data_IF_284442585108
#
_entry.id   IF_284442585108
#
_cell.length_a   1.000
_cell.length_b   1.000
_cell.length_c   1.000
_cell.angle_alpha   90.00
_cell.angle_beta   90.00
_cell.angle_gamma   90.00
#
_symmetry.space_group_name_H-M   'P 1'
#
loop_
_entity.id
_entity.type
_entity.pdbx_description
1 polymer ?
#
# COMPACT_ATOMS: atom_id res chain seq x y z
N UNK A 1 0.64 6.55 31.45
CA UNK A 1 0.85 6.57 30.42
C UNK A 1 2.32 6.75 29.35
N UNK A 2 2.28 6.06 28.19
CA UNK A 2 3.06 6.13 27.46
C UNK A 2 3.99 7.06 27.15
N UNK A 3 5.25 6.90 27.04
CA UNK A 3 6.05 7.98 27.02
C UNK A 3 6.22 8.86 25.55
N UNK A 4 5.75 8.28 24.70
CA UNK A 4 5.61 9.12 23.43
C UNK A 4 3.83 8.54 22.41
N UNK A 5 3.28 10.07 22.04
CA UNK A 5 1.67 10.14 21.55
C UNK A 5 1.52 8.76 20.53
N UNK A 6 2.99 8.78 19.68
CA UNK A 6 2.76 7.65 18.18
C UNK A 6 4.15 6.74 18.56
N UNK A 7 4.29 6.00 18.25
CA UNK A 7 5.13 5.26 17.31
C UNK A 7 5.40 5.70 15.89
N UNK A 8 6.27 5.60 15.09
CA UNK A 8 6.40 5.54 13.91
C UNK A 8 7.44 4.88 12.89
N UNK A 9 6.93 3.60 12.61
CA UNK A 9 7.60 2.53 11.97
C UNK A 9 8.09 2.90 10.66
N UNK A 10 9.68 3.01 10.31
CA UNK A 10 10.60 3.05 8.94
C UNK A 10 11.27 1.69 8.78
N UNK A 11 10.84 0.99 7.64
CA UNK A 11 11.48 -0.46 7.22
C UNK A 11 12.60 0.44 6.88
N UNK A 12 13.77 0.26 6.44
CA UNK A 12 14.69 0.92 6.01
C UNK A 12 15.64 -0.22 5.35
N UNK A 13 16.15 0.01 3.85
CA UNK A 13 17.16 -0.66 3.05
C UNK A 13 17.74 -0.33 2.23
N UNK A 14 18.68 0.09 1.84
CA UNK A 14 19.39 0.84 1.85
C UNK A 14 19.36 1.80 1.17
N UNK A 15 18.55 2.95 1.84
CA UNK A 15 17.79 4.17 2.21
C UNK A 15 18.61 5.56 0.79
N UNK A 16 19.72 5.18 0.89
CA UNK A 16 20.15 6.32 0.23
C UNK A 16 19.68 8.06 0.87
N UNK A 17 19.97 8.93 0.38
CA UNK A 17 19.42 9.99 0.65
C UNK A 17 17.76 10.39 1.24
N UNK A 18 17.08 9.42 0.82
CA UNK A 18 15.71 9.90 1.00
C UNK A 18 15.47 9.85 2.35
N UNK A 19 16.19 9.12 3.00
CA UNK A 19 15.36 8.78 4.47
C UNK A 19 15.99 10.12 5.80
N UNK A 20 16.90 10.70 5.14
CA UNK A 20 17.31 12.46 5.50
C UNK A 20 15.64 13.29 5.73
N UNK A 21 14.98 13.17 4.29
CA UNK A 21 14.07 14.14 4.01
C UNK A 21 12.53 13.20 4.61
N UNK A 22 12.51 11.77 5.26
CA UNK A 22 11.54 11.70 5.68
C UNK A 22 11.81 12.08 7.22
N UNK A 23 12.78 11.51 7.56
CA UNK A 23 12.76 12.16 9.28
C UNK A 23 12.85 13.22 9.55
N UNK A 24 13.33 14.84 8.58
CA UNK A 24 13.10 15.51 8.66
C UNK A 24 11.49 16.06 8.84
N UNK A 25 10.52 15.31 7.69
CA UNK A 25 9.49 15.84 7.96
C UNK A 25 8.97 15.20 9.06
N UNK A 26 9.05 14.24 10.29
CA UNK A 26 8.84 14.16 11.03
C UNK A 26 9.21 14.72 12.72
N UNK A 27 10.58 15.61 12.15
CA UNK A 27 11.32 16.67 13.00
C UNK A 27 9.92 17.58 12.96
N UNK A 28 9.63 18.33 11.69
CA UNK A 28 8.78 19.46 11.59
C UNK A 28 7.47 18.80 11.92
N UNK A 29 6.83 18.36 12.77
CA UNK A 29 5.55 18.09 12.74
C UNK A 29 5.31 18.78 14.13
N UNK A 30 3.98 19.40 13.61
CA UNK A 30 3.45 20.20 15.00
C UNK A 30 3.02 19.93 16.17
N UNK A 31 2.79 18.17 16.38
CA UNK A 31 2.71 17.65 17.16
C UNK A 31 3.83 17.33 18.28
N UNK A 32 5.05 18.05 17.54
CA UNK A 32 5.96 18.25 18.53
C UNK A 32 7.01 16.69 18.51
N UNK A 33 8.23 16.78 17.74
CA UNK A 33 9.26 15.44 17.30
C UNK A 33 9.22 14.74 18.94
N UNK A 34 9.72 15.18 20.17
CA UNK A 34 9.75 14.73 21.17
C UNK A 34 8.46 13.66 21.54
N UNK A 35 7.00 13.97 20.96
CA UNK A 35 6.11 13.16 21.36
C UNK A 35 6.07 11.81 20.55
N UNK A 36 7.06 12.02 19.64
CA UNK A 36 7.28 11.19 18.33
C UNK A 36 8.43 9.43 18.55
N UNK A 37 7.57 8.40 18.85
CA UNK A 37 8.54 7.54 19.15
C UNK A 37 9.02 7.24 17.43
N UNK A 38 10.31 6.83 16.63
CA UNK A 38 11.33 6.75 15.44
C UNK A 38 11.45 5.92 15.53
N UNK A 39 10.86 4.26 15.21
CA UNK A 39 11.23 2.88 14.97
C UNK A 39 11.72 2.71 13.56
N UNK A 40 12.82 2.71 13.07
CA UNK A 40 13.91 2.21 12.16
C UNK A 40 14.49 0.83 12.05
N UNK A 41 13.66 0.41 11.34
CA UNK A 41 13.87 -1.28 11.32
C UNK A 41 14.86 -1.39 10.11
N UNK A 42 15.74 -2.12 10.02
CA UNK A 42 16.93 -2.01 9.44
C UNK A 42 16.91 -3.51 8.62
N UNK A 43 16.75 -3.43 7.56
CA UNK A 43 16.10 -4.75 6.77
C UNK A 43 17.55 -5.67 6.40
N UNK A 44 18.67 -5.31 7.23
CA UNK A 44 19.94 -5.72 6.64
C UNK A 44 20.30 -4.96 5.36
N UNK A 45 21.10 -3.85 5.64
CA UNK A 45 21.38 -3.18 4.86
C UNK A 45 22.76 -3.09 4.33
N UNK A 46 23.23 -3.04 3.25
CA UNK A 46 25.02 -3.34 2.96
C UNK A 46 25.25 -1.91 2.33
N UNK A 47 24.50 -0.86 2.02
CA UNK A 47 24.85 0.29 2.03
C UNK A 47 25.69 0.99 2.98
N UNK A 48 26.87 1.11 3.15
CA UNK A 48 27.67 1.96 4.50
C UNK A 48 26.82 3.74 4.71
N UNK A 49 26.38 4.16 3.44
CA UNK A 49 25.78 5.81 4.07
C UNK A 49 24.55 5.35 4.83
N UNK A 50 24.04 4.52 4.17
CA UNK A 50 22.42 3.95 5.28
C UNK A 50 22.72 3.69 6.43
N UNK A 51 23.73 2.88 6.30
CA UNK A 51 24.21 2.06 8.13
C UNK A 51 24.38 3.28 8.45
N UNK A 52 25.57 3.81 8.62
CA UNK A 52 26.10 5.55 8.69
C UNK A 52 24.82 6.77 9.54
N UNK A 53 24.22 6.96 8.34
CA UNK A 53 23.20 8.13 8.91
C UNK A 53 21.69 7.40 9.79
N UNK A 54 21.54 5.92 10.11
CA UNK A 54 20.45 5.41 11.05
C UNK A 54 21.36 5.03 12.52
N UNK A 55 22.70 5.06 12.28
CA UNK A 55 23.17 5.16 13.49
C UNK A 55 23.10 6.45 14.26
N UNK A 56 23.89 7.61 13.01
CA UNK A 56 23.90 8.62 13.69
C UNK A 56 22.78 9.17 14.06
N UNK A 57 20.91 9.10 13.49
CA UNK A 57 19.85 9.63 14.30
C UNK A 57 19.53 9.06 15.55
N UNK A 58 20.02 7.49 15.74
CA UNK A 58 19.70 6.84 17.36
C UNK A 58 20.96 7.22 18.11
N UNK A 59 21.92 8.17 18.06
CA UNK A 59 22.67 8.69 18.86
C UNK A 59 22.16 9.98 19.02
N UNK A 60 21.91 10.33 17.87
CA UNK A 60 21.74 12.48 17.87
C UNK A 60 20.24 12.37 18.53
N UNK A 61 19.23 11.52 18.67
CA UNK A 61 17.78 11.67 19.32
C UNK A 61 17.56 10.37 19.95
N UNK A 62 17.09 11.12 21.23
CA UNK A 62 16.57 9.81 22.32
C UNK A 62 15.52 9.29 21.68
N UNK A 63 14.42 9.70 20.95
CA UNK A 63 13.40 9.51 20.68
C UNK A 63 13.42 8.49 19.29
N UNK A 64 14.86 8.26 18.67
CA UNK A 64 15.13 7.74 17.24
C UNK A 64 15.86 6.11 17.46
N UNK A 65 15.25 5.02 17.26
CA UNK A 65 15.51 3.75 18.12
C UNK A 65 16.06 3.16 16.46
N UNK A 66 16.75 2.52 17.25
CA UNK A 66 17.14 1.08 15.72
C UNK A 66 16.83 -0.07 16.07
N UNK A 67 16.59 -0.82 15.39
CA UNK A 67 16.58 -2.43 15.21
C UNK A 67 16.92 -3.10 14.18
N UNK A 68 18.10 -3.67 14.41
CA UNK A 68 18.95 -4.40 12.55
C UNK A 68 18.76 -5.49 13.18
N UNK A 69 17.80 -5.69 11.75
CA UNK A 69 17.37 -7.21 11.14
C UNK A 69 18.82 -8.18 10.77
N UNK A 70 19.05 -9.59 11.76
CA UNK A 70 20.19 -10.75 11.39
C UNK A 70 19.94 -10.96 9.43
N UNK A 71 18.99 -10.99 8.90
CA UNK A 71 18.79 -11.57 7.58
C UNK A 71 17.55 -10.68 7.04
N UNK A 72 18.22 -9.97 5.20
CA UNK A 72 17.20 -9.31 4.72
C UNK A 72 16.06 -10.08 4.53
N UNK A 73 14.98 -9.63 4.73
CA UNK A 73 13.38 -10.12 4.14
C UNK A 73 13.33 -10.13 2.95
N UNK A 74 13.29 -9.33 2.18
CA UNK A 74 13.32 -9.15 0.99
C UNK A 74 11.91 -7.78 0.63
N UNK A 75 11.18 -7.96 1.93
CA UNK A 75 9.44 -7.40 1.58
C UNK A 75 9.39 -6.72 2.94
N UNK A 76 8.81 -5.71 2.68
CA UNK A 76 8.42 -4.87 3.91
C UNK A 76 7.67 -5.31 5.28
N UNK A 77 6.85 -6.31 5.13
CA UNK A 77 6.00 -7.19 5.88
C UNK A 77 6.26 -7.08 7.19
N UNK A 78 7.80 -7.63 6.87
CA UNK A 78 8.60 -8.71 8.54
C UNK A 78 8.82 -7.50 9.42
N UNK A 79 9.64 -6.53 8.36
CA UNK A 79 10.43 -5.49 9.26
C UNK A 79 9.38 -4.36 9.80
N UNK A 80 7.81 -4.17 9.52
CA UNK A 80 6.85 -3.18 10.13
C UNK A 80 6.44 -4.20 11.11
N UNK A 81 5.94 -5.54 11.41
CA UNK A 81 5.81 -6.39 12.34
C UNK A 81 6.71 -6.26 14.02
N UNK A 82 8.08 -6.31 13.16
CA UNK A 82 9.43 -5.96 14.26
C UNK A 82 8.92 -4.65 14.59
N UNK A 83 8.68 -3.87 14.09
CA UNK A 83 8.69 -2.29 14.57
C UNK A 83 7.25 -2.00 15.19
N UNK A 84 6.28 -2.79 14.80
CA UNK A 84 4.84 -2.45 15.59
C UNK A 84 4.98 -3.25 17.04
N UNK A 85 5.67 -4.86 17.08
CA UNK A 85 5.94 -5.32 18.51
C UNK A 85 6.49 -4.70 19.31
N UNK A 86 7.92 -3.79 18.67
CA UNK A 86 9.06 -3.12 19.69
C UNK A 86 8.38 -1.04 19.99
N UNK A 87 7.16 -1.15 19.26
CA UNK A 87 6.75 0.11 19.83
C UNK A 87 6.64 0.04 20.79
N UNK A 88 6.44 1.76 21.89
CA UNK A 88 6.18 1.62 23.23
C UNK A 88 4.59 2.79 23.26
N UNK A 89 4.21 3.30 22.12
CA UNK A 89 2.88 3.72 22.40
C UNK A 89 1.70 3.17 22.11
N UNK A 90 0.56 3.38 21.97
CA UNK A 90 -0.39 2.94 21.54
C UNK A 90 -1.00 2.67 20.75
N UNK A 91 -0.47 4.14 20.40
CA UNK A 91 -0.84 4.58 18.74
C UNK A 91 0.57 4.33 17.75
N UNK A 92 0.40 3.41 16.72
CA UNK A 92 1.24 3.29 15.63
C UNK A 92 0.99 3.31 14.12
N UNK A 93 1.93 4.13 13.29
CA UNK A 93 1.94 4.50 12.30
C UNK A 93 2.77 3.97 11.38
N UNK A 94 2.35 3.65 10.05
CA UNK A 94 4.05 3.38 9.12
C UNK A 94 3.78 3.90 8.08
N UNK A 95 5.25 4.28 7.79
CA UNK A 95 6.28 5.09 6.99
C UNK A 95 7.11 4.68 6.05
N UNK A 96 7.18 5.17 4.67
CA UNK A 96 8.17 4.44 3.50
C UNK A 96 9.10 5.33 3.73
N UNK A 97 10.34 4.87 3.55
CA UNK A 97 11.84 5.99 3.84
C UNK A 97 12.35 6.95 2.69
N UNK A 98 10.91 6.89 1.67
CA UNK A 98 11.32 7.88 0.66
C UNK A 98 10.19 8.74 0.66
N UNK A 99 9.42 8.73 1.50
CA UNK A 99 7.59 9.38 1.54
C UNK A 99 8.32 10.65 2.50
N UNK A 100 7.31 11.39 2.81
CA UNK A 100 7.17 12.81 3.74
C UNK A 100 5.78 12.82 4.13
N UNK A 101 5.47 13.26 5.43
CA UNK A 101 4.03 13.45 6.51
C UNK A 101 4.13 15.28 5.87
N UNK A 102 2.86 15.97 5.75
CA UNK A 102 2.41 17.02 5.74
C UNK A 102 3.00 17.32 7.30
N UNK A 103 3.34 18.65 7.79
CA UNK A 103 4.00 19.36 8.79
C UNK A 103 2.33 19.02 10.26
N UNK A 104 1.10 18.74 10.07
CA UNK A 104 0.02 18.82 10.58
C UNK A 104 -0.31 17.31 10.75
N UNK A 105 -0.09 16.26 10.30
CA UNK A 105 -0.54 15.08 9.78
C UNK A 105 -0.32 14.25 10.90
N UNK A 106 0.39 14.03 12.11
CA UNK A 106 0.28 12.97 13.05
C UNK A 106 -0.42 13.85 14.19
N UNK A 107 -0.37 15.29 14.31
CA UNK A 107 -1.24 15.95 14.88
C UNK A 107 -2.99 15.43 14.98
N UNK A 108 -3.09 15.85 13.73
CA UNK A 108 -4.29 15.59 13.42
C UNK A 108 -4.97 14.53 13.05
N UNK A 109 -4.12 13.53 13.01
CA UNK A 109 -4.36 12.15 13.03
C UNK A 109 -4.43 11.32 14.81
N UNK A 110 -3.79 11.68 15.46
CA UNK A 110 -3.71 11.64 16.59
C UNK A 110 -4.92 12.29 17.37
N UNK A 111 -5.11 13.48 17.39
CA UNK A 111 -6.43 13.83 17.84
C UNK A 111 -7.48 13.28 17.75
N UNK A 112 -7.33 12.86 15.93
CA UNK A 112 -9.02 12.16 15.72
C UNK A 112 -9.20 10.98 15.76
N UNK A 113 -8.22 10.08 16.34
CA UNK A 113 -8.21 9.06 16.78
C UNK A 113 -8.47 8.66 18.24
N UNK A 114 -7.56 9.54 18.65
CA UNK A 114 -7.87 9.64 20.37
C UNK A 114 -9.71 10.43 20.79
N UNK A 115 -9.97 11.53 20.35
CA UNK A 115 -10.95 12.11 20.54
C UNK A 115 -12.54 11.36 19.97
N UNK A 116 -12.42 10.44 18.84
CA UNK A 116 -13.20 9.29 18.37
C UNK A 116 -12.76 8.30 19.46
N UNK A 117 -12.24 7.67 19.92
CA UNK A 117 -11.81 6.14 20.51
C UNK A 117 -12.05 5.61 19.12
N UNK A 118 -11.04 5.74 18.18
CA UNK A 118 -11.33 4.81 17.00
C UNK A 118 -10.43 3.61 16.95
N UNK A 119 -10.32 2.36 16.47
CA UNK A 119 -9.14 1.62 15.86
C UNK A 119 -8.59 2.06 14.70
N UNK A 120 -9.09 3.23 14.09
CA UNK A 120 -8.60 3.20 12.61
C UNK A 120 -9.00 4.71 12.46
N UNK A 121 -7.94 6.04 11.97
CA UNK A 121 -8.31 7.03 11.64
C UNK A 121 -7.56 7.18 10.22
N UNK A 122 -8.05 7.17 8.78
CA UNK A 122 -7.29 7.15 7.69
C UNK A 122 -7.19 8.72 7.29
N UNK A 123 -6.17 8.88 6.84
CA UNK A 123 -6.42 10.41 5.77
C UNK A 123 -6.27 9.61 4.07
N UNK A 124 -5.97 11.04 3.02
CA UNK A 124 -5.63 11.22 1.81
C UNK A 124 -4.38 11.18 1.59
N UNK A 125 -3.98 11.19 0.34
CA UNK A 125 -2.54 11.66 0.22
C UNK A 125 -1.96 12.08 -1.24
N UNK A 126 -0.95 12.98 -1.02
CA UNK A 126 -0.62 13.48 -2.36
C UNK A 126 0.71 12.78 -3.46
N UNK A 127 0.27 12.67 -4.17
CA UNK A 127 0.92 12.11 -5.90
C UNK A 127 2.64 13.05 -5.64
N UNK A 128 3.87 12.94 -5.24
CA UNK A 128 4.92 14.01 -5.42
C UNK A 128 6.13 13.67 -6.71
N UNK A 129 6.17 14.34 -7.77
CA UNK A 129 6.90 14.07 -8.65
C UNK A 129 7.76 15.29 -8.16
N UNK A 130 8.94 15.51 -9.08
CA UNK A 130 10.40 16.00 -9.19
C UNK A 130 9.74 17.84 -9.00
N UNK A 131 8.85 17.69 -9.64
CA UNK A 131 8.20 19.66 -9.67
C UNK A 131 6.38 19.34 -10.39
N UNK A 132 6.08 18.45 -9.27
CA UNK A 132 4.66 18.83 -9.24
C UNK A 132 4.20 18.28 -8.30
N UNK A 133 2.84 18.44 -7.56
CA UNK A 133 2.16 17.63 -6.76
C UNK A 133 0.23 17.51 -6.91
N UNK A 134 0.23 16.45 -6.94
CA UNK A 134 -0.98 15.68 -7.66
C UNK A 134 -2.00 15.48 -6.19
N UNK A 135 -3.11 16.10 -5.76
CA UNK A 135 -3.75 14.88 -4.60
C UNK A 135 -4.78 14.02 -5.50
N UNK A 136 -4.76 12.47 -4.92
CA UNK A 136 -5.65 11.72 -5.24
C UNK A 136 -7.13 12.15 -5.51
N UNK A 137 -7.73 11.49 -6.38
CA UNK A 137 -9.16 11.86 -6.14
C UNK A 137 -9.98 11.10 -5.18
N UNK A 138 -10.83 12.01 -4.20
CA UNK A 138 -11.51 11.47 -3.24
C UNK A 138 -12.43 10.96 -3.97
N UNK A 139 -12.77 9.54 -2.60
CA UNK A 139 -14.57 8.72 -3.22
C UNK A 139 -15.40 9.35 -2.44
N UNK A 140 -15.57 10.00 -1.59
CA UNK A 140 -16.86 10.59 -0.99
C UNK A 140 -16.61 11.76 -1.34
N UNK A 141 -18.29 12.17 -1.21
CA UNK A 141 -18.52 13.90 -0.94
C UNK A 141 -18.35 14.98 0.19
N UNK A 142 -18.52 13.57 1.26
CA UNK A 142 -18.51 14.17 2.75
C UNK A 142 -16.89 14.82 3.13
N UNK A 143 -16.38 15.62 3.88
CA UNK A 143 -14.99 15.87 4.07
C UNK A 143 -14.79 14.60 5.36
N UNK A 144 -15.68 13.79 6.08
CA UNK A 144 -15.35 12.94 6.83
C UNK A 144 -16.13 11.48 6.95
N UNK A 145 -15.40 10.82 6.91
CA UNK A 145 -16.80 9.52 6.95
C UNK A 145 -16.31 8.46 8.25
N UNK A 146 -17.48 8.33 8.87
CA UNK A 146 -17.50 7.74 9.95
C UNK A 146 -18.13 6.27 10.23
N UNK A 147 -17.44 5.15 10.46
CA UNK A 147 -17.89 4.22 10.82
C UNK A 147 -17.63 3.23 11.47
N UNK A 148 -19.05 2.41 11.98
CA UNK A 148 -18.70 1.94 13.29
C UNK A 148 -18.64 0.43 12.60
N UNK A 149 -18.60 -0.06 11.86
CA UNK A 149 -19.09 -1.36 11.15
C UNK A 149 -18.96 -1.39 9.50
N UNK A 150 -17.78 -2.17 9.17
CA UNK A 150 -17.31 -2.06 7.61
C UNK A 150 -19.32 -2.00 6.55
N UNK A 151 -19.65 -2.91 7.40
CA UNK A 151 -21.20 -3.05 6.50
C UNK A 151 -22.06 -2.22 6.39
N UNK A 152 -21.59 -0.87 7.42
CA UNK A 152 -22.58 0.76 7.24
C UNK A 152 -21.50 1.00 6.00
N UNK A 153 -21.02 1.01 5.61
CA UNK A 153 -20.26 1.69 4.85
C UNK A 153 -19.28 0.59 3.84
N UNK A 154 -19.59 -0.10 3.05
CA UNK A 154 -18.53 -1.00 2.33
C UNK A 154 -17.79 -0.02 1.26
N UNK A 155 -18.03 1.04 0.87
CA UNK A 155 -17.19 1.60 -0.05
C UNK A 155 -15.66 2.36 0.36
N UNK A 156 -15.27 1.84 1.80
CA UNK A 156 -14.34 2.16 2.32
C UNK A 156 -13.54 1.32 1.95
N UNK A 157 -13.66 -0.07 1.30
CA UNK A 157 -12.78 -1.13 0.61
C UNK A 157 -12.06 -0.23 -1.00
N UNK A 158 -12.58 0.65 -1.18
CA UNK A 158 -12.49 1.43 -2.03
C UNK A 158 -11.17 1.99 -1.88
N UNK A 159 -11.20 3.01 -0.75
CA UNK A 159 -9.77 4.21 -0.32
C UNK A 159 -8.62 3.00 -0.13
N UNK A 160 -8.13 3.57 -1.04
CA UNK A 160 -6.46 3.03 -1.13
C UNK A 160 -5.93 2.46 0.08
N UNK A 161 -5.26 1.28 0.10
CA UNK A 161 -5.21 0.26 1.46
C UNK A 161 -3.77 0.59 2.11
N UNK A 162 -2.89 1.62 0.61
CA UNK A 162 -1.77 1.89 1.36
C UNK A 162 -1.76 2.02 2.99
N UNK A 163 -0.66 1.49 4.00
CA UNK A 163 -1.19 1.50 5.28
C UNK A 163 -0.38 2.92 5.95
N UNK A 164 0.09 4.15 4.88
CA UNK A 164 1.02 4.73 5.31
C UNK A 164 -0.16 6.39 5.82
N UNK A 165 -1.10 5.86 5.38
CA UNK A 165 -2.11 6.75 5.47
C UNK A 165 -2.86 7.00 6.72
N UNK A 166 -2.63 5.64 7.39
CA UNK A 166 -3.33 4.99 8.80
C UNK A 166 -2.56 5.66 10.13
N UNK A 167 -3.24 5.77 11.25
CA UNK A 167 -3.04 5.74 12.61
C UNK A 167 -3.70 3.98 13.20
N UNK A 168 -3.07 3.42 13.33
CA UNK A 168 -3.96 2.27 14.36
C UNK A 168 -3.70 2.19 15.76
N UNK A 169 -5.06 1.90 16.72
CA UNK A 169 -4.57 1.55 18.11
C UNK A 169 -4.22 0.05 18.01
N UNK A 170 -3.07 0.12 18.38
CA UNK A 170 -1.86 -0.86 18.83
C UNK A 170 -2.42 -1.99 19.38
N UNK A 171 -3.48 -1.80 20.69
CA UNK A 171 -4.26 -2.68 21.31
C UNK A 171 -4.83 -3.51 20.22
N UNK A 172 -5.79 -2.35 19.28
CA UNK A 172 -6.62 -3.20 18.98
C UNK A 172 -6.23 -3.95 17.48
N UNK A 173 -5.05 -3.99 16.92
CA UNK A 173 -4.01 -4.71 15.96
C UNK A 173 -3.38 -5.90 17.18
N UNK A 174 -3.55 -5.84 18.52
CA UNK A 174 -3.25 -6.99 19.04
C UNK A 174 -4.26 -8.28 19.48
N UNK A 175 -5.16 -7.48 20.02
CA UNK A 175 -6.26 -8.08 20.26
C UNK A 175 -6.98 -9.04 19.09
N UNK A 176 -6.61 -8.41 17.66
CA UNK A 176 -7.22 -9.30 16.84
C UNK A 176 -6.32 -10.29 16.04
N UNK A 177 -5.02 -10.01 16.80
CA UNK A 177 -3.79 -10.66 15.74
C UNK A 177 -3.68 -10.17 14.54
N UNK A 178 -3.70 -9.01 14.44
CA UNK A 178 -3.65 -7.80 12.57
C UNK A 178 -2.01 -8.14 13.01
N UNK A 179 -1.10 -8.69 11.56
CA UNK A 179 0.15 -8.47 11.22
C UNK A 179 -0.13 -7.87 9.63
N UNK A 180 1.02 -7.79 9.76
CA UNK A 180 1.42 -8.48 7.71
C UNK A 180 1.99 -9.57 7.57
N UNK A 181 1.44 -9.81 6.73
CA UNK A 181 2.04 -10.89 5.79
C UNK A 181 3.23 -10.59 5.24
N UNK A 182 3.86 -11.57 5.70
CA UNK A 182 5.85 -11.80 5.43
C UNK A 182 5.87 -12.20 4.13
N UNK A 183 7.17 -11.84 3.15
CA UNK A 183 7.90 -12.45 2.29
C UNK A 183 7.11 -12.46 0.94
N UNK A 184 5.95 -11.49 0.94
CA UNK A 184 5.05 -11.46 -0.23
C UNK A 184 5.13 -9.58 -0.37
N UNK A 185 4.51 -9.18 -2.15
CA UNK A 185 3.44 -7.94 -2.34
C UNK A 185 2.40 -8.27 -1.54
N UNK A 186 1.38 -6.92 -1.44
CA UNK A 186 0.04 -6.80 -1.49
C UNK A 186 -0.04 -6.79 0.15
N UNK A 187 0.53 -6.74 1.09
CA UNK A 187 0.64 -6.75 2.26
C UNK A 187 -0.22 -6.09 2.65
N UNK A 188 -0.27 -4.67 2.15
CA UNK A 188 -0.76 -3.88 2.55
C UNK A 188 -2.44 -3.89 2.34
N UNK A 189 -2.85 -4.63 1.01
CA UNK A 189 -4.16 -5.25 0.94
C UNK A 189 -4.57 -6.03 1.44
N UNK A 190 -4.28 -7.08 2.06
CA UNK A 190 -4.67 -8.05 3.27
C UNK A 190 -5.09 -6.91 4.76
N UNK A 191 -3.57 -6.41 5.11
CA UNK A 191 -3.75 -6.03 6.40
C UNK A 191 -5.11 -4.42 6.47
N UNK A 192 -5.05 -3.74 5.32
CA UNK A 192 -6.09 -2.79 5.02
C UNK A 192 -7.69 -3.92 5.13
N UNK A 193 -7.88 -4.94 4.18
CA UNK A 193 -8.59 -6.08 4.24
C UNK A 193 -8.99 -6.54 6.05
N UNK A 194 -8.23 -7.02 6.79
CA UNK A 194 -8.25 -7.00 7.80
C UNK A 194 -9.11 -6.41 8.80
N UNK A 195 -8.25 -5.22 9.05
CA UNK A 195 -8.31 -3.71 10.00
C UNK A 195 -9.53 -3.93 9.80
N UNK A 196 -10.04 -3.45 8.31
CA UNK A 196 -11.60 -2.98 8.02
C UNK A 196 -12.57 -3.55 8.71
N UNK A 197 -12.57 -5.15 8.53
CA UNK A 197 -13.63 -6.04 8.75
C UNK A 197 -13.47 -6.16 10.08
N UNK A 198 -12.22 -5.94 11.38
CA UNK A 198 -12.59 -6.19 12.43
C UNK A 198 -12.86 -4.72 13.40
N UNK A 199 -12.05 -3.63 12.60
CA UNK A 199 -12.66 -2.23 13.43
C UNK A 199 -14.12 -2.16 13.76
N UNK A 200 -14.40 -1.57 14.92
CA UNK A 200 -15.47 -1.08 15.84
C UNK A 200 -15.82 0.43 15.36
N UNK A 201 -14.30 0.73 14.77
CA UNK A 201 -14.66 2.22 14.60
C UNK A 201 -13.55 2.80 13.78
N UNK A 202 -13.97 2.83 12.50
CA UNK A 202 -13.17 3.74 11.42
C UNK A 202 -13.52 5.31 11.45
N UNK A 203 -12.44 5.75 10.99
CA UNK A 203 -12.87 7.44 11.03
C UNK A 203 -11.90 7.94 9.60
N UNK A 204 -12.30 8.24 8.48
CA UNK A 204 -11.64 8.43 6.97
C UNK A 204 -11.94 10.06 6.92
N UNK A 205 -10.71 10.54 7.15
CA UNK A 205 -10.44 12.43 6.83
C UNK A 205 -10.42 12.87 4.95
N UNK A 206 -11.51 12.67 4.39
CA UNK A 206 -11.64 12.61 2.82
C UNK A 206 -11.30 13.72 2.29
N UNK A 207 -11.06 14.78 3.20
CA UNK A 207 -10.96 15.83 2.34
C UNK A 207 -9.06 16.46 2.93
N UNK A 208 -8.54 14.94 3.57
CA UNK A 208 -7.48 15.73 4.91
C UNK A 208 -5.99 14.86 3.98
N UNK A 209 -5.17 15.81 3.47
CA UNK A 209 -4.23 15.20 2.33
C UNK A 209 -2.85 15.02 3.56
N UNK A 210 -2.38 13.84 4.02
CA UNK A 210 -1.90 13.78 5.06
C UNK A 210 -0.22 13.43 4.88
N UNK A 211 -0.20 13.01 3.41
CA UNK A 211 1.15 12.13 3.10
C UNK A 211 1.74 12.71 2.09
N UNK A 212 2.36 12.65 1.58
CA UNK A 212 3.45 13.32 0.33
C UNK A 212 3.87 11.71 -0.38
N UNK A 213 3.57 11.16 -1.17
CA UNK A 213 4.19 9.53 -1.46
C UNK A 213 4.74 10.00 -2.95
N UNK A 214 6.12 9.49 -2.87
CA UNK A 214 7.01 10.07 -3.68
C UNK A 214 6.64 9.46 -4.69
N UNK A 215 6.92 10.03 -6.02
CA UNK A 215 6.97 8.68 -7.80
C UNK A 215 8.16 8.56 -8.11
N UNK A 216 9.13 7.93 -7.73
CA UNK A 216 10.45 7.75 -8.46
C UNK A 216 10.10 7.18 -9.78
N UNK A 217 11.21 8.09 -10.56
CA UNK A 217 10.82 7.28 -12.00
C UNK A 217 12.43 8.37 -12.95
N UNK A 218 13.73 7.91 -12.22
CA UNK A 218 14.60 8.12 -12.85
C UNK A 218 15.48 6.42 -13.64
N UNK A 219 16.39 6.98 -14.37
CA UNK A 219 16.93 5.41 -14.65
C UNK A 219 17.82 4.78 -13.81
N UNK A 220 18.38 5.56 -12.94
CA UNK A 220 19.29 4.74 -11.72
C UNK A 220 18.17 4.58 -10.65
N UNK A 221 16.89 5.49 -10.54
CA UNK A 221 15.98 5.06 -8.99
C UNK A 221 14.46 5.06 -9.13
N UNK A 222 13.93 3.58 -9.35
CA UNK A 222 12.78 3.78 -9.50
C UNK A 222 11.69 2.86 -8.65
N UNK A 223 10.76 3.74 -8.46
CA UNK A 223 9.85 3.05 -7.47
C UNK A 223 9.38 1.92 -7.41
N UNK A 224 9.26 0.55 -7.00
CA UNK A 224 8.84 -0.33 -6.89
C UNK A 224 7.77 -0.75 -7.71
N UNK A 225 6.84 0.00 -7.79
CA UNK A 225 5.30 -0.09 -8.89
C UNK A 225 6.13 -0.12 -10.71
N UNK A 226 7.00 0.21 -10.86
CA UNK A 226 7.72 0.17 -11.96
C UNK A 226 8.60 -1.14 -12.82
N UNK A 227 8.37 -2.15 -11.40
CA UNK A 227 8.92 -3.47 -11.79
C UNK A 227 7.96 -4.35 -12.14
N UNK A 228 7.94 -4.96 -13.28
CA UNK A 228 7.02 -5.74 -14.11
C UNK A 228 7.78 -7.01 -14.04
N UNK A 229 8.30 -7.64 -13.11
CA UNK A 229 8.72 -8.87 -13.58
C UNK A 229 8.18 -10.40 -13.11
N UNK A 230 8.23 -11.82 -13.52
CA UNK A 230 7.56 -12.49 -12.84
C UNK A 230 7.60 -12.88 -11.66
N UNK A 231 8.55 -12.78 -10.63
CA UNK A 231 8.61 -12.48 -9.14
C UNK A 231 7.84 -11.34 -8.96
N UNK A 232 7.99 -10.22 -9.35
CA UNK A 232 6.78 -8.92 -8.60
C UNK A 232 5.18 -9.50 -8.98
N UNK A 233 4.86 -10.04 -10.24
CA UNK A 233 3.56 -10.29 -10.02
C UNK A 233 3.27 -11.53 -9.47
N UNK A 234 3.82 -12.71 -9.34
CA UNK A 234 3.47 -13.53 -8.78
C UNK A 234 3.50 -13.42 -7.24
N UNK A 235 4.82 -12.31 -6.29
CA UNK A 235 4.25 -12.10 -5.08
C UNK A 235 2.57 -11.17 -5.19
N UNK A 236 2.53 -10.32 -5.81
CA UNK A 236 1.11 -9.70 -5.69
C UNK A 236 0.00 -11.50 -5.54
N UNK A 237 0.05 -12.48 -6.60
CA UNK A 237 -0.66 -13.12 -6.61
C UNK A 237 -0.98 -13.69 -5.40
N UNK A 238 0.44 -14.19 -4.71
CA UNK A 238 0.30 -14.74 -3.34
C UNK A 238 -0.25 -13.63 -1.96
N UNK A 239 -0.22 -12.41 -1.84
CA UNK A 239 -0.80 -11.50 -1.22
C UNK A 239 -2.31 -11.35 -1.86
N UNK A 240 -2.43 -11.85 -3.17
CA UNK A 240 -4.17 -11.99 -2.99
C UNK A 240 -4.86 -13.05 -2.55
N UNK A 241 -4.00 -14.39 -2.55
CA UNK A 241 -4.51 -15.56 -1.91
C UNK A 241 -4.63 -15.98 -0.45
N UNK A 242 -3.84 -14.81 0.47
CA UNK A 242 -3.52 -13.90 1.48
C UNK A 242 -4.91 -13.66 1.90
N UNK A 243 -5.35 -12.52 0.91
CA UNK A 243 -6.42 -11.53 1.34
C UNK A 243 -7.87 -12.01 1.31
N UNK A 244 -7.42 -13.64 0.17
CA UNK A 244 -8.84 -14.64 0.36
C UNK A 244 -8.91 -14.98 1.09
N UNK A 245 -7.77 -16.04 1.57
CA UNK A 245 -7.94 -16.30 3.14
C UNK A 245 -8.44 -15.74 4.28
N UNK A 246 -7.94 -14.50 4.77
CA UNK A 246 -8.41 -13.69 5.43
C UNK A 246 -9.75 -13.37 5.08
N UNK A 247 -10.47 -13.19 4.20
CA UNK A 247 -12.23 -13.26 4.18
C UNK A 247 -12.60 -14.70 4.47
N UNK A 248 -11.98 -15.77 4.17
CA UNK A 248 -12.74 -17.02 4.45
C UNK A 248 -12.57 -17.10 6.17
N UNK A 249 -11.40 -16.92 6.54
CA UNK A 249 -11.23 -17.04 8.00
C UNK A 249 -12.55 -16.27 8.98
N UNK A 250 -12.62 -15.13 8.49
CA UNK A 250 -13.67 -13.99 8.90
C UNK A 250 -15.28 -14.14 8.50
N UNK A 251 -14.69 -15.11 7.86
CA UNK A 251 -16.38 -15.36 6.99
C UNK A 251 -17.68 -14.26 6.34
N UNK A 252 -16.36 -13.73 5.53
CA UNK A 252 -16.61 -12.27 4.98
C UNK A 252 -16.67 -11.91 3.32
N UNK A 253 -16.66 -13.63 2.74
CA UNK A 253 -16.31 -13.59 1.31
C UNK A 253 -17.42 -12.86 0.45
N UNK A 254 -18.30 -12.37 1.21
CA UNK A 254 -19.65 -11.80 0.44
C UNK A 254 -18.52 -10.12 0.51
N UNK A 255 -17.62 -9.83 0.30
CA UNK A 255 -17.21 -8.59 0.23
C UNK A 255 -15.69 -8.69 -1.07
N UNK A 256 -15.34 -9.84 -1.02
CA UNK A 256 -14.74 -10.20 -2.29
C UNK A 256 -14.33 -9.23 -3.59
N UNK A 257 -15.90 -8.85 -4.18
CA UNK A 257 -16.10 -8.25 -5.38
C UNK A 257 -15.42 -6.83 -5.41
N UNK A 258 -16.21 -5.84 -4.22
CA UNK A 258 -15.67 -4.73 -3.93
C UNK A 258 -14.38 -5.17 -3.89
N UNK A 259 -13.19 -5.42 -2.79
CA UNK A 259 -12.12 -5.65 -3.01
C UNK A 259 -10.96 -5.65 -3.77
N UNK A 260 -11.71 -6.87 -4.51
CA UNK A 260 -10.04 -7.51 -5.37
C UNK A 260 -10.54 -6.62 -6.93
N UNK A 261 -12.25 -5.83 -7.41
CA UNK A 261 -12.09 -5.18 -8.23
C UNK A 261 -11.24 -4.64 -8.78
N UNK A 262 -10.16 -3.45 -8.23
CA UNK A 262 -9.36 -2.70 -8.74
C UNK A 262 -7.92 -3.18 -8.72
N UNK A 263 -8.01 -4.34 -7.96
CA UNK A 263 -6.47 -5.13 -7.43
C UNK A 263 -6.30 -6.30 -8.78
N UNK A 264 -7.54 -6.68 -9.44
CA UNK A 264 -7.32 -7.44 -10.32
C UNK A 264 -6.95 -6.66 -11.70
N UNK A 265 -7.75 -5.41 -11.68
CA UNK A 265 -7.26 -4.42 -12.82
C UNK A 265 -6.18 -4.06 -12.83
N UNK A 266 -5.73 -3.83 -11.98
CA UNK A 266 -4.05 -3.31 -11.83
C UNK A 266 -3.30 -4.43 -12.36
N UNK A 267 -3.47 -5.91 -11.71
CA UNK A 267 -2.92 -6.90 -11.99
C UNK A 267 -2.76 -7.22 -13.41
N UNK A 268 -3.83 -7.19 -14.13
CA UNK A 268 -3.95 -7.37 -15.44
C UNK A 268 -3.01 -6.40 -16.24
N UNK A 269 -3.17 -5.39 -16.02
CA UNK A 269 -2.36 -3.76 -16.44
C UNK A 269 -0.75 -4.42 -16.35
N UNK A 270 -0.61 -4.90 -15.12
CA UNK A 270 1.05 -5.03 -14.97
C UNK A 270 1.31 -5.84 -15.75
N UNK A 271 0.73 -7.36 -15.66
CA UNK A 271 0.75 -8.41 -16.61
C UNK A 271 1.13 -8.28 -18.01
N UNK A 272 0.11 -7.29 -18.41
CA UNK A 272 -0.31 -6.54 -19.93
C UNK A 272 1.49 -5.95 -20.19
N UNK A 273 1.64 -4.87 -19.63
CA UNK A 273 2.97 -4.41 -19.81
C UNK A 273 4.39 -5.21 -19.14
N UNK A 274 4.26 -6.24 -18.99
CA UNK A 274 5.60 -6.70 -17.96
C UNK A 274 6.32 -7.71 -19.15
N UNK A 275 8.12 -8.00 -18.71
CA UNK A 275 8.81 -8.01 -19.18
C UNK A 275 9.19 -9.76 -19.60
N UNK A 276 7.96 -10.58 -19.11
CA UNK A 276 7.88 -11.79 -19.10
C UNK A 276 7.46 -12.70 -20.50
N UNK A 277 8.59 -13.93 -20.48
CA UNK A 277 8.00 -14.92 -21.77
C UNK A 277 7.35 -15.10 -21.71
N UNK A 278 6.79 -16.22 -22.59
CA UNK A 278 5.40 -16.95 -22.95
C UNK A 278 5.59 -17.70 -21.64
N UNK A 279 6.33 -19.09 -21.35
CA UNK A 279 6.18 -19.99 -20.45
C UNK A 279 5.69 -19.01 -18.90
N UNK A 280 6.61 -18.36 -18.70
CA UNK A 280 6.12 -17.28 -17.80
C UNK A 280 5.08 -17.08 -17.74
N UNK A 281 4.55 -16.39 -18.44
CA UNK A 281 3.25 -15.77 -18.80
C UNK A 281 1.88 -16.44 -18.23
N UNK A 282 2.34 -18.17 -18.91
CA UNK A 282 1.44 -19.03 -18.22
C UNK A 282 1.39 -19.90 -17.42
N UNK A 283 2.90 -19.48 -17.08
CA UNK A 283 2.42 -19.76 -15.53
C UNK A 283 1.50 -18.85 -14.61
N UNK A 284 2.07 -17.54 -14.78
CA UNK A 284 1.34 -16.16 -14.17
C UNK A 284 -0.21 -16.52 -14.21
N UNK A 285 -0.60 -16.88 -15.30
CA UNK A 285 -1.92 -17.16 -15.95
C UNK A 285 -2.93 -18.26 -15.14
N UNK A 286 -1.97 -19.04 -14.93
CA UNK A 286 -2.62 -20.61 -14.44
C UNK A 286 -2.45 -20.15 -12.88
N UNK A 287 -1.54 -19.15 -12.07
CA UNK A 287 -1.27 -19.18 -10.37
C UNK A 287 -2.57 -18.22 -10.15
N UNK A 288 -2.76 -17.19 -11.12
CA UNK A 288 -4.11 -16.27 -10.99
C UNK A 288 -5.36 -16.64 -11.13
N UNK A 289 -5.39 -17.99 -12.25
CA UNK A 289 -6.79 -17.72 -12.84
C UNK A 289 -8.01 -18.51 -11.59
N UNK A 290 -7.45 -18.88 -10.96
CA UNK A 290 -8.65 -18.95 -9.42
C UNK A 290 -8.82 -18.17 -8.89
N UNK A 291 -8.55 -16.69 -8.53
CA UNK A 291 -8.78 -15.45 -8.43
C UNK A 291 -9.70 -14.58 -8.98
N UNK A 292 -8.94 -14.83 -10.66
CA UNK A 292 -10.02 -14.07 -11.45
C UNK A 292 -11.43 -14.44 -11.56
N UNK A 293 -11.66 -15.99 -11.33
CA UNK A 293 -12.76 -16.74 -11.56
C UNK A 293 -13.54 -16.42 -10.38
N UNK A 294 -13.17 -16.42 -9.18
CA UNK A 294 -14.12 -15.88 -8.22
C UNK A 294 -14.56 -14.83 -8.26
N UNK A 295 -13.27 -13.66 -8.95
CA UNK A 295 -14.35 -12.37 -9.59
C UNK A 295 -15.86 -12.22 -10.36
N UNK A 296 -14.87 -12.86 -11.78
CA UNK A 296 -16.28 -12.90 -12.82
C UNK A 296 -17.51 -14.08 -11.92
N UNK A 297 -17.71 -14.88 -10.63
CA UNK A 297 -18.41 -15.55 -10.67
C UNK A 297 -19.63 -14.74 -9.47
N UNK A 298 -19.04 -13.45 -9.32
CA UNK A 298 -19.67 -12.25 -8.19
C UNK A 298 -20.12 -11.50 -8.82
N UNK A 299 -19.23 -10.95 -9.65
CA UNK A 299 -19.76 -9.92 -10.71
C UNK A 299 -19.76 -9.67 -12.07
N UNK A 300 -20.26 -11.06 -12.95
CA UNK A 300 -20.12 -11.47 -14.01
C UNK A 300 -19.44 -10.73 -15.20
N UNK A 301 -18.83 -9.61 -14.79
CA UNK A 301 -17.26 -9.36 -15.72
C UNK A 301 -15.93 -8.64 -14.84
N UNK A 302 -15.51 -8.05 -15.51
CA UNK A 302 -14.20 -7.56 -14.88
C UNK A 302 -14.09 -6.06 -14.73
N UNK A 303 -15.36 -5.32 -14.89
CA UNK A 303 -16.50 -3.94 -14.89
C UNK A 303 -15.14 -3.25 -15.63
N UNK A 304 -14.47 -3.23 -16.35
CA UNK A 304 -13.61 -2.57 -17.44
C UNK A 304 -13.94 -3.16 -18.48
N UNK A 305 -14.39 -2.47 -19.43
CA UNK A 305 -14.75 -2.48 -20.92
C UNK A 305 -13.94 -3.02 -22.06
N UNK A 306 -12.92 -2.31 -21.82
CA UNK A 306 -11.18 -2.79 -22.26
C UNK A 306 -10.78 -4.00 -22.03
N UNK A 307 -11.28 -4.50 -20.62
CA UNK A 307 -10.88 -6.17 -20.61
C UNK A 307 -12.33 -6.74 -21.13
N UNK A 308 -13.45 -6.58 -20.70
CA UNK A 308 -14.62 -7.42 -21.42
C UNK A 308 -14.26 -8.33 -21.95
N UNK A 309 -13.14 -8.66 -23.57
CA UNK A 309 -13.08 -9.90 -24.12
C UNK A 309 -12.37 -10.83 -23.03
N UNK A 310 -11.66 -10.68 -21.73
CA UNK A 310 -11.36 -11.81 -21.27
C UNK A 310 -11.95 -12.35 -20.14
N UNK A 311 -13.26 -11.94 -20.01
CA UNK A 311 -14.42 -12.75 -19.47
C UNK A 311 -14.92 -13.85 -19.54
N UNK A 312 -14.95 -14.42 -20.78
CA UNK A 312 -15.76 -15.72 -21.18
C UNK A 312 -14.06 -16.65 -21.45
N UNK A 313 -12.80 -16.07 -21.76
CA UNK A 313 -11.63 -16.96 -21.49
C UNK A 313 -10.92 -17.49 -19.92
N UNK A 314 -11.84 -16.29 -19.45
CA UNK A 314 -11.37 -16.98 -18.03
C UNK A 314 -12.47 -17.80 -17.40
N UNK A 315 -13.74 -17.81 -17.50
CA UNK A 315 -14.82 -18.56 -17.36
C UNK A 315 -14.69 -20.03 -17.79
N UNK A 316 -14.31 -19.78 -19.18
CA UNK A 316 -13.54 -21.26 -20.13
C UNK A 316 -12.36 -21.67 -19.02
N UNK A 317 -11.33 -20.92 -18.46
CA UNK A 317 -9.88 -21.28 -18.36
C UNK A 317 -8.71 -21.55 -19.61
N UNK A 318 -9.35 -20.62 -20.31
CA UNK A 318 -8.77 -20.78 -21.85
C UNK A 318 -7.06 -19.72 -21.55
N UNK A 319 -6.07 -19.95 -21.04
CA UNK A 319 -4.71 -19.79 -21.00
C UNK A 319 -4.53 -19.07 -22.08
N UNK A 320 -4.31 -19.61 -23.15
CA UNK A 320 -3.63 -19.62 -24.15
C UNK A 320 -4.28 -18.31 -25.22
N UNK A 321 -5.59 -18.32 -25.14
CA UNK A 321 -6.60 -17.13 -26.16
C UNK A 321 -6.91 -16.01 -24.94
N UNK A 322 -6.38 -16.01 -23.73
CA UNK A 322 -6.11 -15.32 -22.63
C UNK A 322 -4.91 -14.51 -22.78
N UNK A 323 -4.28 -15.17 -22.81
CA UNK A 323 -2.24 -14.69 -23.19
C UNK A 323 -2.95 -13.62 -24.50
N UNK A 324 -2.80 -14.20 -25.73
CA UNK A 324 -3.11 -13.46 -26.44
C UNK A 324 -3.93 -12.03 -27.10
N UNK A 325 -5.27 -12.30 -26.43
CA UNK A 325 -6.09 -11.38 -26.22
C UNK A 325 -5.93 -10.05 -25.35
N UNK A 326 -5.51 -10.69 -24.00
CA UNK A 326 -4.33 -9.50 -23.17
C UNK A 326 -3.74 -8.69 -23.89
N UNK A 327 -2.44 -9.43 -24.36
CA UNK A 327 -1.48 -8.80 -25.66
C UNK A 327 -2.08 -7.81 -26.29
N UNK A 328 -2.99 -8.49 -27.06
CA UNK A 328 -3.57 -7.06 -28.63
C UNK A 328 -4.39 -6.37 -27.66
N UNK A 329 -5.04 -6.39 -26.65
CA UNK A 329 -5.27 -5.00 -25.46
C UNK A 329 -4.43 -3.88 -25.34
N UNK A 330 -3.11 -4.30 -24.87
CA UNK A 330 -1.99 -4.09 -24.12
C UNK A 330 -1.37 -2.91 -25.35
N UNK A 331 -1.26 -3.83 -27.08
CA UNK A 331 -1.11 -2.82 -28.29
C UNK A 331 -1.67 -1.79 -28.36
N UNK A 332 -2.71 -2.21 -28.70
CA UNK A 332 -3.76 -1.37 -28.97
C UNK A 332 -4.00 -0.22 -27.90
N UNK A 333 -3.90 -0.22 -26.40
CA UNK A 333 -3.42 0.89 -25.23
C UNK A 333 -2.15 1.62 -25.87
N UNK A 334 -1.11 1.15 -26.10
CA UNK A 334 0.23 1.78 -26.35
C UNK A 334 -0.36 2.81 -27.32
N UNK A 335 -0.63 1.89 -28.82
CA UNK A 335 -0.94 2.80 -29.61
C UNK A 335 -1.84 4.21 -29.42
N UNK A 336 -3.15 4.17 -28.97
CA UNK A 336 -4.01 4.98 -28.51
C UNK A 336 -2.90 5.92 -27.46
N UNK A 337 -2.39 6.16 -26.37
CA UNK A 337 -1.64 6.54 -25.92
C UNK A 337 -0.28 7.71 -26.43
N UNK A 338 0.21 6.89 -27.26
CA UNK A 338 1.37 7.17 -27.98
C UNK A 338 0.52 8.41 -29.18
N UNK A 339 -0.79 8.31 -29.71
CA UNK A 339 -2.09 9.30 -30.55
C UNK A 339 -2.15 10.49 -29.68
N UNK A 340 -2.50 10.43 -28.29
CA UNK A 340 -2.61 11.35 -27.36
C UNK A 340 -1.40 12.45 -27.07
N UNK A 341 -0.29 11.59 -26.83
CA UNK A 341 1.08 12.46 -26.68
C UNK A 341 0.90 13.00 -28.03
N UNK A 342 1.46 12.51 -29.19
CA UNK A 342 1.31 13.22 -30.25
C UNK A 342 0.14 14.33 -30.47
N UNK A 343 -0.57 14.10 -30.58
CA UNK A 343 -2.33 15.65 -30.17
C UNK A 343 -1.62 16.81 -29.39
N UNK A 344 -1.29 16.23 -28.11
CA UNK A 344 -1.36 17.00 -27.23
C UNK A 344 0.41 18.05 -27.02
N UNK A 345 1.12 17.67 -28.57
CA UNK A 345 2.64 18.11 -28.81
C UNK A 345 1.98 18.75 -29.71
N UNK A 346 1.04 19.01 -30.58
CA UNK A 346 0.98 19.46 -32.09
C UNK A 346 -0.47 20.78 -30.63
N UNK A 347 -0.71 20.73 -29.75
CA UNK A 347 -1.32 21.61 -29.94
C UNK A 347 -1.08 22.41 -28.44
N UNK A 348 0.28 22.89 -28.85
CA UNK A 348 1.18 24.04 -27.71
C UNK A 348 1.99 24.82 -29.12
#
# INVERSE_FOLDING_TARGET
>A
MTKYKISVIIPTYNTGKFLKESIGSLMDQTLGFENIEVLLVDDKSTDKYTIDLIKKYSNDFENIRVIFLETNSGFPGYPRNVGIENSTSDYVMVMDHDDTYQNNALEKLYNTITKEQADITICNYNKVYNNKTEKIKQIFQEPTIKVNNIQDNLELFKVNPSIWTKIYNKKFLQENQIKFIEGMLAEDLQLNTHTLIKSQKTIYLNNYYGYNYRIRNTKEDKSTIHIRNKKYLNAMIQGYYKTWDTLKETKTEKYYPIIFQDHIIYWITSFINSNTNNNEKKELIENILPILQEQIKHTNNLNERIYEPLTPLIKEGNIKEFIKTAMKIGKKRQRKDKIKKLINKISI
#
